data_IF_142958874393
#
_entry.id   IF_142958874393
#
_cell.length_a   1.000
_cell.length_b   1.000
_cell.length_c   1.000
_cell.angle_alpha   90.00
_cell.angle_beta   90.00
_cell.angle_gamma   90.00
#
_symmetry.space_group_name_H-M   'P 1'
#
loop_
_entity.id
_entity.type
_entity.pdbx_description
1 polymer ?
#
# COMPACT_ATOMS: atom_id res chain seq x y z
N UNK A 1 -52.71 10.45 8.87
CA UNK A 1 -51.03 10.59 8.36
C UNK A 1 -50.42 9.88 8.56
N UNK A 2 -49.88 9.35 7.21
CA UNK A 2 -48.38 8.13 7.55
C UNK A 2 -47.23 8.20 7.12
N UNK A 3 -46.14 8.34 7.72
CA UNK A 3 -45.06 7.98 6.91
C UNK A 3 -44.40 6.54 6.98
N UNK A 4 -43.63 6.42 5.75
CA UNK A 4 -43.25 5.37 5.29
C UNK A 4 -41.54 5.23 5.00
N UNK A 5 -40.76 4.77 5.94
CA UNK A 5 -39.31 4.70 5.30
C UNK A 5 -38.60 4.07 4.02
N UNK A 6 -37.95 4.59 3.42
CA UNK A 6 -37.14 3.64 2.19
C UNK A 6 -35.58 3.51 2.40
N UNK A 7 -35.08 3.32 1.83
CA UNK A 7 -33.48 2.48 1.93
C UNK A 7 -32.75 2.37 3.64
N UNK A 8 -33.69 2.15 4.52
CA UNK A 8 -33.25 2.09 5.50
C UNK A 8 -32.56 0.72 6.08
N UNK A 9 -31.23 -0.07 6.44
CA UNK A 9 -31.36 -1.32 6.87
C UNK A 9 -32.54 -1.87 7.93
N UNK A 10 -32.73 -3.07 7.74
CA UNK A 10 -33.44 -3.57 8.66
C UNK A 10 -32.73 -3.61 10.13
N UNK A 11 -33.77 -3.18 11.14
CA UNK A 11 -33.03 -3.28 12.28
C UNK A 11 -32.56 -1.66 12.87
N UNK A 12 -32.77 -0.93 11.78
CA UNK A 12 -32.32 0.48 12.18
C UNK A 12 -33.57 1.15 12.82
N UNK A 13 -33.41 2.24 13.76
CA UNK A 13 -34.71 3.02 13.80
C UNK A 13 -34.84 4.31 13.30
N UNK A 14 -35.50 4.93 13.36
CA UNK A 14 -35.91 5.72 12.96
C UNK A 14 -36.77 6.44 13.70
N UNK A 15 -37.24 8.26 13.43
CA UNK A 15 -38.35 8.67 14.17
C UNK A 15 -39.09 9.66 13.33
N UNK A 16 -40.27 10.30 13.97
CA UNK A 16 -40.98 11.52 12.96
C UNK A 16 -41.04 12.47 14.02
N UNK A 17 -40.42 13.70 13.75
CA UNK A 17 -41.37 14.29 15.25
C UNK A 17 -42.32 15.06 14.14
N UNK A 18 -43.80 15.47 14.66
CA UNK A 18 -44.45 16.31 14.17
C UNK A 18 -45.88 17.37 14.96
N UNK A 19 -45.57 18.24 14.75
CA UNK A 19 -46.15 19.67 15.72
C UNK A 19 -45.10 19.33 17.33
N UNK A 20 -44.12 18.85 17.20
CA UNK A 20 -43.53 18.57 19.02
C UNK A 20 -43.69 17.13 19.68
N UNK A 21 -44.25 16.44 18.60
CA UNK A 21 -44.74 15.44 19.23
C UNK A 21 -43.99 14.09 18.13
N UNK A 22 -42.78 13.34 19.08
CA UNK A 22 -41.88 12.62 18.29
C UNK A 22 -42.23 10.94 18.39
N UNK A 23 -42.52 10.25 17.48
CA UNK A 23 -42.44 8.50 17.49
C UNK A 23 -41.50 8.02 16.77
N UNK A 24 -41.05 6.78 17.53
CA UNK A 24 -40.69 5.71 17.21
C UNK A 24 -40.75 4.59 16.53
N UNK A 25 -39.46 3.77 15.26
CA UNK A 25 -40.29 2.57 14.95
C UNK A 25 -38.66 2.20 14.22
N UNK A 26 -39.10 0.97 14.05
CA UNK A 26 -37.61 -0.07 13.08
C UNK A 26 -38.11 0.29 11.43
N UNK A 27 -37.15 0.29 11.33
CA UNK A 27 -37.03 0.27 9.71
C UNK A 27 -37.89 -0.90 8.75
N UNK A 28 -38.81 -0.44 8.11
CA UNK A 28 -40.02 -1.52 7.58
C UNK A 28 -41.30 -1.18 8.09
N UNK A 29 -41.38 -0.80 9.38
CA UNK A 29 -42.57 -0.37 10.23
C UNK A 29 -42.69 0.83 9.81
N UNK A 30 -43.97 1.97 9.35
CA UNK A 30 -44.71 2.91 9.36
C UNK A 30 -45.17 2.99 10.69
N UNK A 31 -44.79 4.98 10.80
CA UNK A 31 -45.02 5.84 11.82
C UNK A 31 -46.51 6.48 10.99
N UNK A 32 -47.68 6.69 12.37
CA UNK A 32 -48.62 6.94 11.94
C UNK A 32 -49.12 8.04 12.77
N UNK A 33 -49.51 9.52 12.69
CA UNK A 33 -49.97 10.12 13.41
C UNK A 33 -51.78 10.41 13.58
N UNK A 34 -52.59 10.58 14.38
CA UNK A 34 -53.65 11.42 13.91
C UNK A 34 -54.22 12.33 14.25
N UNK A 35 -54.34 13.38 13.45
CA UNK A 35 -54.35 14.97 13.47
C UNK A 35 -55.58 15.18 12.97
N UNK A 36 -55.90 16.73 13.28
CA UNK A 36 -57.12 17.09 12.29
C UNK A 36 -56.29 17.48 11.14
N UNK A 37 -57.30 18.60 10.16
CA UNK A 37 -57.51 19.14 9.38
C UNK A 37 -55.97 19.95 9.39
N UNK A 38 -54.86 20.26 8.49
CA UNK A 38 -54.13 21.12 9.32
C UNK A 38 -52.82 20.82 8.12
N UNK A 39 -52.00 22.36 7.95
CA UNK A 39 -50.54 21.84 8.12
C UNK A 39 -49.54 21.32 9.16
N UNK A 40 -48.53 20.94 8.94
CA UNK A 40 -47.88 20.23 9.89
C UNK A 40 -46.58 20.20 8.98
N UNK A 41 -45.38 20.70 10.38
CA UNK A 41 -44.23 20.55 10.06
C UNK A 41 -43.33 19.26 10.53
N UNK A 42 -42.82 18.86 9.91
CA UNK A 42 -42.07 17.49 10.74
C UNK A 42 -40.48 17.49 10.24
N UNK A 43 -40.06 16.97 11.60
CA UNK A 43 -38.57 16.36 11.26
C UNK A 43 -38.40 15.38 11.30
N UNK A 44 -36.96 14.18 10.71
CA UNK A 44 -37.05 12.86 11.05
C UNK A 44 -35.94 13.03 10.75
N UNK A 45 -35.51 11.58 11.79
CA UNK A 45 -34.21 11.04 12.27
C UNK A 45 -34.11 9.81 12.13
N UNK A 46 -32.81 8.85 12.40
CA UNK A 46 -32.25 7.88 12.49
C UNK A 46 -31.34 8.22 13.32
N UNK A 47 -30.92 6.72 14.49
CA UNK A 47 -30.08 6.33 14.73
C UNK A 47 -29.11 5.51 14.16
N UNK A 48 -29.16 5.40 12.98
CA UNK A 48 -28.46 4.67 12.55
C UNK A 48 -27.24 5.11 12.05
N UNK A 49 -25.65 5.42 12.24
CA UNK A 49 -24.87 6.40 12.59
C UNK A 49 -24.59 6.73 10.89
N UNK A 50 -24.65 5.47 9.46
CA UNK A 50 -24.23 5.21 8.45
C UNK A 50 -25.00 5.62 7.42
N UNK A 51 -26.36 6.42 8.01
CA UNK A 51 -27.06 6.65 7.33
C UNK A 51 -27.85 7.99 7.57
N UNK A 52 -28.41 9.05 6.11
CA UNK A 52 -28.93 10.12 6.81
C UNK A 52 -30.41 10.19 6.48
N UNK A 53 -31.32 10.98 6.48
CA UNK A 53 -32.71 11.17 5.46
C UNK A 53 -32.20 12.32 4.72
N UNK A 54 -32.70 11.84 3.31
CA UNK A 54 -32.43 12.42 2.16
C UNK A 54 -33.39 13.97 2.26
N UNK A 55 -34.24 13.85 2.85
CA UNK A 55 -35.12 15.48 3.17
C UNK A 55 -35.57 14.82 4.88
N UNK A 56 -34.91 16.38 6.03
CA UNK A 56 -34.82 15.63 7.13
C UNK A 56 -36.27 16.68 7.55
N UNK A 57 -36.22 17.54 6.59
CA UNK A 57 -37.61 18.77 7.44
C UNK A 57 -38.35 18.94 6.42
N UNK A 58 -40.02 18.83 6.53
CA UNK A 58 -40.69 19.32 5.41
C UNK A 58 -42.32 19.81 6.28
N UNK A 59 -42.81 19.58 5.63
CA UNK A 59 -44.63 20.16 5.79
C UNK A 59 -45.01 19.47 4.60
N UNK A 60 -46.66 18.80 5.45
CA UNK A 60 -47.55 18.42 4.90
C UNK A 60 -48.68 18.80 5.16
N UNK A 61 -49.54 19.19 4.34
CA UNK A 61 -51.12 19.20 4.17
C UNK A 61 -51.92 18.21 4.57
N UNK A 62 -52.70 18.42 6.07
CA UNK A 62 -53.21 16.91 5.65
C UNK A 62 -54.95 17.12 6.29
N UNK A 63 -55.13 16.55 5.17
CA UNK A 63 -57.26 17.02 4.35
C UNK A 63 -57.45 15.79 4.53
N UNK A 64 -56.46 14.93 3.95
CA UNK A 64 -57.43 12.97 3.57
C UNK A 64 -56.38 12.08 4.08
N UNK A 65 -56.22 10.86 4.15
CA UNK A 65 -55.18 9.83 4.33
C UNK A 65 -53.97 9.81 3.66
N UNK A 66 -53.17 10.57 4.02
CA UNK A 66 -51.93 11.15 3.13
C UNK A 66 -50.54 10.15 3.74
N UNK A 67 -49.98 9.58 2.90
CA UNK A 67 -48.65 9.23 2.98
C UNK A 67 -47.26 10.01 2.55
N UNK A 68 -46.45 10.24 3.23
CA UNK A 68 -45.27 10.29 2.78
C UNK A 68 -43.83 9.36 2.98
N UNK A 69 -43.30 9.25 2.20
CA UNK A 69 -42.36 8.34 1.86
C UNK A 69 -41.04 9.18 2.20
N UNK A 70 -40.23 8.45 3.09
CA UNK A 70 -38.68 9.28 3.87
C UNK A 70 -37.62 8.19 3.32
N UNK A 71 -36.96 9.04 2.46
CA UNK A 71 -35.55 8.03 1.81
C UNK A 71 -34.61 8.41 2.60
N UNK A 72 -33.66 7.26 3.08
CA UNK A 72 -32.53 7.69 3.68
C UNK A 72 -31.73 7.23 2.66
N UNK A 73 -30.66 8.02 2.66
CA UNK A 73 -29.09 7.55 2.32
C UNK A 73 -28.02 7.34 2.99
N UNK A 74 -27.09 6.73 2.43
CA UNK A 74 -25.84 6.36 3.16
C UNK A 74 -24.86 7.52 3.29
N UNK A 75 -24.21 7.65 4.74
CA UNK A 75 -23.32 8.83 4.90
C UNK A 75 -22.40 8.69 4.63
N UNK A 76 -21.22 9.39 3.74
CA UNK A 76 -19.96 8.87 3.85
C UNK A 76 -19.05 9.57 4.88
N UNK A 77 -18.21 8.93 4.98
CA UNK A 77 -17.13 8.88 5.96
C UNK A 77 -15.76 9.07 5.23
N UNK A 78 -14.71 9.98 5.98
CA UNK A 78 -13.43 10.10 5.59
C UNK A 78 -12.87 9.14 5.78
N UNK A 79 -11.94 8.57 4.67
CA UNK A 79 -10.77 7.83 5.25
C UNK A 79 -9.38 8.67 4.21
N UNK A 80 -8.79 8.84 5.68
CA UNK A 80 -6.92 9.79 5.40
C UNK A 80 -6.14 8.75 5.54
N UNK A 81 -5.23 8.76 4.39
CA UNK A 81 -3.93 7.80 4.92
C UNK A 81 -3.19 8.71 5.04
N UNK A 82 -1.88 8.76 5.67
CA UNK A 82 -1.40 9.77 6.15
C UNK A 82 0.15 8.95 5.82
N UNK A 83 1.36 10.39 5.18
CA UNK A 83 2.57 8.77 4.77
C UNK A 83 3.40 9.71 5.39
N UNK A 84 4.34 9.48 5.86
CA UNK A 84 5.54 9.87 6.61
C UNK A 84 6.97 9.42 5.77
N UNK A 85 8.07 10.07 5.94
CA UNK A 85 9.65 9.26 5.16
C UNK A 85 8.98 9.75 4.00
N UNK A 86 8.05 10.41 3.06
CA UNK A 86 8.73 10.99 1.40
C UNK A 86 9.16 12.55 1.43
N UNK A 87 9.92 13.05 0.63
CA UNK A 87 10.51 14.22 0.77
C UNK A 87 9.60 15.21 0.42
N UNK A 88 9.03 16.43 1.15
CA UNK A 88 7.97 17.22 0.68
C UNK A 88 7.96 17.16 -0.79
N UNK A 89 6.84 17.20 -1.28
CA UNK A 89 6.18 17.73 -2.75
C UNK A 89 6.46 16.62 -3.38
N UNK A 90 6.74 15.31 -2.87
CA UNK A 90 7.01 14.36 -3.73
C UNK A 90 5.23 13.53 -4.06
N UNK A 91 4.79 13.37 -4.90
CA UNK A 91 3.33 12.82 -5.44
C UNK A 91 3.80 11.06 -5.04
N UNK A 92 2.57 10.81 -4.48
CA UNK A 92 2.16 9.65 -3.93
C UNK A 92 0.42 9.04 -4.03
N UNK A 93 0.46 8.17 -4.25
CA UNK A 93 -1.17 7.75 -4.98
C UNK A 93 -1.58 6.35 -3.80
N UNK A 94 -2.90 6.66 -3.89
CA UNK A 94 -3.45 5.40 -2.91
C UNK A 94 -4.92 5.29 -3.95
N UNK A 95 -4.80 3.61 -3.96
CA UNK A 95 -6.02 2.88 -4.61
C UNK A 95 -6.72 2.44 -3.70
N UNK A 96 -7.92 2.70 -3.42
CA UNK A 96 -9.19 2.40 -2.63
C UNK A 96 -10.18 1.78 -3.07
N UNK A 97 -10.27 0.12 -3.27
CA UNK A 97 -11.40 -0.49 -3.79
C UNK A 97 -11.55 -0.08 -5.92
N UNK A 98 -10.37 0.42 -6.64
CA UNK A 98 -10.28 0.52 -7.41
C UNK A 98 -10.67 1.71 -7.80
N UNK A 99 -10.72 3.14 -6.74
CA UNK A 99 -10.21 4.15 -7.19
C UNK A 99 -9.22 4.69 -6.71
N UNK A 100 -8.44 5.69 -7.58
CA UNK A 100 -7.15 6.00 -7.38
C UNK A 100 -7.37 7.45 -6.65
N UNK A 101 -6.41 7.95 -5.66
CA UNK A 101 -6.24 9.35 -5.68
C UNK A 101 -4.66 9.76 -5.23
N UNK A 102 -3.86 11.08 -5.71
CA UNK A 102 -2.97 11.05 -5.63
C UNK A 102 -2.68 12.72 -5.09
N UNK A 103 -1.79 12.84 -4.14
CA UNK A 103 -1.26 13.92 -3.60
C UNK A 103 0.34 14.18 -4.07
N UNK A 104 0.84 15.35 -3.16
CA UNK A 104 1.81 16.00 -3.22
C UNK A 104 1.91 16.54 -2.07
N UNK A 105 1.16 16.33 -1.57
CA UNK A 105 1.35 16.73 0.23
C UNK A 105 1.34 15.25 1.05
N UNK A 106 1.57 15.51 2.73
CA UNK A 106 1.65 14.00 3.71
C UNK A 106 0.26 13.74 3.59
N UNK A 107 -0.80 13.70 3.10
CA UNK A 107 -2.14 13.27 2.92
C UNK A 107 -3.13 12.92 1.66
N UNK A 108 -4.01 11.59 1.64
CA UNK A 108 -4.66 11.42 0.50
C UNK A 108 -5.52 11.02 1.16
N UNK A 109 -7.11 11.49 0.80
CA UNK A 109 -8.54 11.17 1.49
C UNK A 109 -9.10 10.80 0.23
N UNK A 110 -10.29 9.85 1.04
CA UNK A 110 -11.58 9.33 -0.08
C UNK A 110 -12.90 9.78 1.15
N UNK A 111 -14.06 10.03 0.54
CA UNK A 111 -14.97 9.77 1.21
C UNK A 111 -16.28 8.56 0.75
N UNK A 112 -15.90 7.73 1.36
CA UNK A 112 -16.48 6.50 1.15
C UNK A 112 -17.96 6.38 2.21
N UNK A 113 -18.87 4.99 1.97
CA UNK A 113 -19.74 4.84 3.03
C UNK A 113 -19.18 3.75 3.85
N UNK A 114 -20.12 3.51 4.84
CA UNK A 114 -19.66 1.95 5.92
C UNK A 114 -19.67 0.89 4.87
N UNK A 115 -18.20 0.14 4.90
CA UNK A 115 -17.94 -1.29 4.31
C UNK A 115 -16.73 -1.11 4.90
N UNK A 116 -16.16 -2.83 3.94
CA UNK A 116 -14.75 -2.97 4.41
C UNK A 116 -14.13 -2.65 2.46
N UNK A 117 -12.90 -2.11 2.68
CA UNK A 117 -11.78 -1.56 1.32
C UNK A 117 -10.69 -1.81 1.34
N UNK A 118 -10.21 -2.63 0.39
CA UNK A 118 -8.79 -2.96 0.32
C UNK A 118 -8.15 -1.78 -0.45
N UNK A 119 -6.98 -1.60 0.19
CA UNK A 119 -6.02 -0.55 -0.47
C UNK A 119 -5.14 -0.91 -1.52
N UNK A 120 -4.39 -0.41 -1.65
CA UNK A 120 -3.01 -0.80 -1.96
C UNK A 120 -2.14 1.18 -2.67
N UNK A 121 -1.09 1.02 -1.50
CA UNK A 121 -0.04 2.16 -2.17
C UNK A 121 1.01 1.91 -3.11
N UNK A 122 1.43 3.19 -4.24
CA UNK A 122 1.70 2.84 -5.42
C UNK A 122 3.21 2.94 -4.90
N UNK A 123 3.96 2.13 -5.86
CA UNK A 123 5.55 2.80 -5.87
C UNK A 123 5.77 3.87 -5.78
N UNK A 124 6.82 4.25 -5.39
CA UNK A 124 7.23 5.74 -5.27
C UNK A 124 8.57 5.82 -5.46
N UNK A 125 9.41 6.10 -7.20
CA UNK A 125 10.78 6.40 -7.37
C UNK A 125 11.66 6.57 -5.61
N UNK A 126 12.95 5.55 -5.43
CA UNK A 126 14.22 5.95 -4.71
C UNK A 126 12.99 5.47 -3.28
N UNK A 127 12.02 5.05 -3.15
CA UNK A 127 11.02 4.77 -1.55
C UNK A 127 11.06 3.27 -1.98
N UNK A 128 10.75 3.05 -0.15
CA UNK A 128 9.85 1.51 -0.04
C UNK A 128 8.87 1.99 0.40
N UNK A 129 7.68 1.14 -0.02
CA UNK A 129 6.52 1.10 1.85
C UNK A 129 6.87 0.44 2.63
N UNK A 130 7.03 0.37 3.98
CA UNK A 130 7.48 -0.47 5.02
C UNK A 130 6.45 -0.82 6.06
N UNK A 131 5.55 0.52 5.89
CA UNK A 131 4.39 0.07 6.50
C UNK A 131 2.92 0.42 5.57
N UNK A 132 1.83 -0.46 5.50
CA UNK A 132 0.69 -0.10 5.41
C UNK A 132 0.87 0.06 3.58
N UNK A 133 1.74 -0.72 3.19
CA UNK A 133 1.69 -0.31 1.60
C UNK A 133 0.35 -0.72 0.61
N UNK A 134 -0.41 -2.03 1.18
CA UNK A 134 -1.47 -2.50 0.91
C UNK A 134 -2.09 -3.22 1.94
N UNK A 135 -3.52 -3.57 1.86
CA UNK A 135 -4.05 -4.35 3.16
C UNK A 135 -6.00 -3.89 3.02
N UNK A 136 -7.04 -3.84 4.08
CA UNK A 136 -7.63 -3.76 4.28
C UNK A 136 -8.49 -2.88 5.67
N UNK A 137 -9.12 -2.08 5.34
CA UNK A 137 -9.63 -1.38 6.59
C UNK A 137 -11.49 -1.33 6.40
N UNK A 138 -12.00 -1.34 7.34
CA UNK A 138 -13.47 -1.30 7.41
C UNK A 138 -13.72 0.42 8.01
N UNK A 139 -14.68 0.75 7.33
CA UNK A 139 -14.97 2.14 7.89
C UNK A 139 -16.83 1.51 8.57
N UNK A 140 -17.06 2.12 9.67
CA UNK A 140 -17.88 1.96 10.31
C UNK A 140 -18.90 2.93 11.20
N UNK A 141 -19.40 3.64 10.90
CA UNK A 141 -19.75 5.05 11.61
C UNK A 141 -18.78 5.90 11.60
N UNK A 142 -17.64 6.13 11.19
CA UNK A 142 -16.91 6.94 11.76
C UNK A 142 -15.89 6.87 10.58
N UNK A 143 -14.91 8.27 10.83
CA UNK A 143 -13.66 8.21 10.17
C UNK A 143 -12.77 7.50 10.49
N UNK A 144 -11.95 7.32 9.05
CA UNK A 144 -10.64 6.19 9.59
C UNK A 144 -9.28 6.89 8.87
N UNK A 145 -8.01 6.53 10.00
CA UNK A 145 -7.39 7.22 9.64
C UNK A 145 -5.94 5.77 9.29
N UNK A 146 -5.17 6.01 8.25
CA UNK A 146 -3.84 4.53 7.91
C UNK A 146 -2.94 5.56 7.98
N UNK A 147 -1.80 5.09 8.63
CA UNK A 147 -0.51 5.67 8.18
C UNK A 147 0.31 4.77 7.30
N UNK A 148 0.67 5.44 6.46
CA UNK A 148 2.00 4.70 5.30
C UNK A 148 3.31 5.16 6.01
N UNK A 149 4.19 4.60 5.99
CA UNK A 149 5.66 4.90 5.68
C UNK A 149 6.65 4.19 4.72
N UNK A 150 7.02 5.12 4.13
CA UNK A 150 8.15 5.19 2.99
C UNK A 150 9.69 5.26 3.63
N UNK A 151 10.08 4.44 3.00
CA UNK A 151 11.43 4.43 3.36
C UNK A 151 12.63 5.27 2.18
N UNK A 152 13.29 6.06 2.07
CA UNK A 152 14.21 6.01 0.81
C UNK A 152 15.14 4.71 1.02
N UNK A 153 15.76 4.54 -0.12
CA UNK A 153 16.54 3.68 -1.09
C UNK A 153 17.23 4.28 -1.93
N UNK A 154 19.04 4.18 -1.78
CA UNK A 154 19.72 4.14 -2.75
C UNK A 154 20.76 3.26 -3.38
N UNK A 155 20.92 3.76 -4.67
CA UNK A 155 21.26 2.84 -5.72
C UNK A 155 22.77 2.04 -5.20
N UNK A 156 22.88 0.77 -4.81
CA UNK A 156 24.76 0.03 -4.72
C UNK A 156 24.80 -0.24 -5.90
N UNK A 157 25.96 0.20 -6.88
CA UNK A 157 26.42 -0.30 -8.16
C UNK A 157 27.50 -1.23 -7.81
N UNK A 158 27.10 -2.06 -8.47
CA UNK A 158 28.63 -3.51 -7.97
C UNK A 158 28.96 -3.66 -9.84
N UNK A 159 29.99 -3.44 -9.74
CA UNK A 159 30.85 -3.28 -11.30
C UNK A 159 31.99 -4.51 -11.71
N UNK A 160 32.15 -5.68 -11.92
CA UNK A 160 33.42 -6.12 -11.99
C UNK A 160 33.93 -5.70 -13.31
N UNK A 161 35.02 -6.93 -13.25
CA UNK A 161 36.11 -6.49 -14.06
C UNK A 161 36.94 -7.58 -13.83
N UNK A 162 37.44 -8.30 -15.60
CA UNK A 162 38.67 -9.03 -15.64
C UNK A 162 37.99 -9.85 -15.86
N UNK A 163 36.16 -10.49 -16.15
CA UNK A 163 36.18 -11.25 -17.01
C UNK A 163 35.63 -11.58 -18.37
N UNK A 164 35.59 -12.45 -18.91
CA UNK A 164 35.77 -11.89 -20.54
C UNK A 164 34.44 -12.14 -20.65
N UNK A 165 34.32 -11.36 -21.52
CA UNK A 165 32.39 -10.16 -22.31
C UNK A 165 31.07 -11.74 -22.19
N UNK A 166 30.01 -11.49 -21.74
CA UNK A 166 29.24 -12.31 -21.58
C UNK A 166 29.11 -13.63 -20.81
N UNK A 167 30.84 -13.44 -19.59
CA UNK A 167 30.50 -14.76 -18.87
C UNK A 167 29.89 -14.25 -17.54
N UNK A 168 28.54 -15.16 -17.12
CA UNK A 168 27.28 -15.13 -15.57
C UNK A 168 28.47 -14.79 -14.86
N UNK A 169 28.09 -13.92 -14.24
CA UNK A 169 28.32 -13.90 -12.68
C UNK A 169 27.10 -13.79 -11.59
N UNK A 170 27.09 -13.48 -10.46
CA UNK A 170 26.13 -13.24 -9.71
C UNK A 170 26.57 -12.35 -8.24
N UNK A 171 25.53 -12.35 -7.82
CA UNK A 171 25.92 -11.13 -6.33
C UNK A 171 24.31 -11.24 -5.19
N UNK A 172 24.71 -11.76 -4.03
CA UNK A 172 23.49 -12.02 -3.48
C UNK A 172 24.37 -11.34 -1.77
N UNK A 173 23.55 -10.71 -1.63
CA UNK A 173 23.19 -10.34 -0.61
C UNK A 173 22.58 -10.68 0.46
N UNK A 174 22.90 -10.80 1.28
CA UNK A 174 22.59 -11.54 2.53
C UNK A 174 21.43 -10.97 3.10
N UNK A 175 19.96 -11.57 2.91
CA UNK A 175 18.79 -11.49 3.11
C UNK A 175 18.18 -11.10 2.22
N UNK A 176 18.32 -10.99 1.23
CA UNK A 176 17.55 -10.06 -0.02
C UNK A 176 17.78 -11.98 -0.88
N UNK A 177 16.51 -11.47 -2.06
CA UNK A 177 16.59 -12.72 -3.50
C UNK A 177 18.27 -12.16 -3.56
N UNK A 178 18.57 -13.58 -4.56
CA UNK A 178 19.57 -13.50 -5.51
C UNK A 178 19.29 -12.16 -6.77
N UNK A 179 20.93 -11.41 -7.09
CA UNK A 179 20.68 -10.59 -8.29
C UNK A 179 20.09 -11.75 -9.66
N UNK A 180 20.02 -13.21 -9.54
CA UNK A 180 19.49 -14.16 -11.19
C UNK A 180 21.25 -13.44 -11.76
N UNK A 181 21.46 -14.13 -12.82
CA UNK A 181 22.35 -14.12 -13.87
C UNK A 181 22.53 -13.00 -14.37
N UNK A 182 24.16 -12.59 -14.02
CA UNK A 182 24.11 -11.03 -14.76
C UNK A 182 25.38 -11.17 -15.69
N UNK A 183 24.62 -10.77 -16.90
CA UNK A 183 25.84 -10.79 -18.24
C UNK A 183 26.89 -9.53 -18.45
N UNK A 184 26.08 -8.35 -17.97
CA UNK A 184 26.69 -7.34 -18.47
C UNK A 184 27.70 -6.76 -17.07
N UNK A 185 28.78 -5.72 -17.32
CA UNK A 185 29.69 -5.72 -16.14
C UNK A 185 29.29 -5.04 -15.00
N UNK A 186 27.79 -4.66 -14.76
CA UNK A 186 27.61 -4.34 -13.56
C UNK A 186 25.89 -4.36 -13.10
N UNK A 187 26.02 -4.72 -12.20
CA UNK A 187 24.88 -4.62 -11.17
C UNK A 187 24.20 -3.50 -10.57
N UNK A 188 23.13 -3.47 -10.56
CA UNK A 188 22.32 -2.15 -9.25
C UNK A 188 21.38 -2.77 -8.50
N UNK A 189 21.18 -2.86 -7.19
CA UNK A 189 19.72 -3.17 -6.33
C UNK A 189 19.70 -1.32 -5.44
N UNK A 190 18.63 -1.61 -5.92
CA UNK A 190 18.02 -0.39 -4.46
C UNK A 190 17.88 -0.70 -3.18
N UNK A 191 18.38 -0.12 -2.30
CA UNK A 191 18.67 -0.53 -0.65
C UNK A 191 18.63 1.07 0.21
N UNK A 192 18.00 0.76 1.15
CA UNK A 192 17.69 1.39 2.42
C UNK A 192 19.03 1.77 3.07
N UNK A 193 19.25 3.12 3.85
CA UNK A 193 20.08 3.04 4.70
C UNK A 193 20.03 1.61 5.86
N UNK A 194 21.70 1.35 5.69
CA UNK A 194 22.14 0.06 6.92
C UNK A 194 23.45 -0.69 6.52
N UNK A 195 23.79 -1.28 7.07
CA UNK A 195 25.23 -2.00 6.45
C UNK A 195 24.64 -3.64 5.98
N UNK A 196 25.59 -4.28 5.30
CA UNK A 196 25.17 -4.69 4.18
C UNK A 196 26.30 -5.73 3.91
N UNK A 197 26.21 -7.20 3.96
CA UNK A 197 27.45 -7.94 3.60
C UNK A 197 27.18 -8.76 2.55
N UNK A 198 27.33 -9.52 1.52
CA UNK A 198 27.81 -9.95 0.06
C UNK A 198 28.44 -11.28 -0.49
N UNK A 199 27.80 -11.78 -0.85
CA UNK A 199 28.60 -12.97 -1.92
C UNK A 199 28.84 -12.61 -3.13
N UNK A 200 29.59 -12.65 -4.29
CA UNK A 200 30.12 -13.08 -5.55
C UNK A 200 30.48 -14.67 -5.94
N UNK A 201 30.18 -14.71 -7.02
CA UNK A 201 30.28 -16.09 -7.84
C UNK A 201 30.36 -15.86 -9.31
N UNK A 202 31.03 -17.29 -9.95
CA UNK A 202 30.55 -16.71 -11.28
C UNK A 202 30.60 -18.43 -11.81
N UNK A 203 30.12 -18.48 -13.01
CA UNK A 203 29.77 -19.94 -13.89
C UNK A 203 31.50 -19.91 -14.76
N UNK A 204 31.91 -19.43 -14.55
CA UNK A 204 33.41 -19.34 -15.04
C UNK A 204 34.05 -19.99 -13.76
N UNK A 205 34.81 -21.08 -13.85
CA UNK A 205 35.29 -21.86 -12.48
C UNK A 205 36.67 -21.46 -13.14
N UNK A 206 37.37 -20.84 -14.15
CA UNK A 206 39.08 -20.80 -14.08
C UNK A 206 39.23 -18.96 -13.52
N UNK A 207 37.91 -18.40 -13.46
CA UNK A 207 38.50 -16.96 -12.51
C UNK A 207 37.86 -16.87 -10.83
N UNK A 208 38.44 -16.34 -10.00
CA UNK A 208 37.75 -16.31 -8.93
C UNK A 208 37.68 -14.62 -8.73
N UNK A 209 36.49 -14.40 -8.04
CA UNK A 209 36.47 -12.75 -7.22
C UNK A 209 37.04 -12.47 -6.44
N UNK A 210 37.63 -11.26 -6.14
CA UNK A 210 38.66 -10.87 -5.42
C UNK A 210 37.24 -8.94 -4.24
N UNK A 211 36.85 -9.48 -3.78
CA UNK A 211 36.21 -7.61 -3.60
C UNK A 211 36.05 -7.86 -1.48
N UNK A 212 35.93 -6.54 -1.15
CA UNK A 212 34.90 -6.65 0.22
C UNK A 212 33.85 -7.28 0.28
N UNK A 213 34.01 -7.88 1.31
CA UNK A 213 32.18 -8.46 1.41
C UNK A 213 31.23 -7.72 2.32
N UNK A 214 31.67 -6.71 2.27
CA UNK A 214 30.66 -5.97 3.36
C UNK A 214 30.58 -4.17 2.33
N UNK A 215 29.70 -3.38 2.31
CA UNK A 215 29.36 -2.05 2.32
C UNK A 215 28.53 -1.59 3.09
N UNK A 216 28.67 0.10 3.26
CA UNK A 216 27.55 0.67 4.11
C UNK A 216 26.61 1.51 3.48
N UNK A 217 25.60 1.50 3.13
CA UNK A 217 24.42 2.54 2.50
C UNK A 217 24.46 3.82 3.56
N UNK A 218 24.70 4.97 3.31
CA UNK A 218 24.58 6.07 4.49
C UNK A 218 23.96 7.63 3.53
N UNK A 219 22.73 7.21 3.17
CA UNK A 219 22.18 8.61 2.26
C UNK A 219 22.62 8.59 1.30
N UNK A 220 23.34 7.65 0.74
CA UNK A 220 24.01 8.02 -0.57
C UNK A 220 24.41 7.05 -1.13
N UNK A 221 24.21 7.29 -3.20
CA UNK A 221 24.88 5.71 -3.61
C UNK A 221 26.11 5.57 -3.30
N UNK A 222 26.28 4.14 -3.52
CA UNK A 222 27.26 3.30 -2.81
C UNK A 222 28.12 2.43 -4.43
N UNK A 223 29.25 3.02 -4.49
CA UNK A 223 29.94 2.01 -5.97
C UNK A 223 30.57 0.76 -4.97
N UNK A 224 30.34 -0.45 -5.43
CA UNK A 224 31.35 -1.70 -5.57
C UNK A 224 31.74 -1.91 -6.38
N UNK A 225 32.92 -2.33 -6.30
CA UNK A 225 33.96 -2.79 -7.22
C UNK A 225 34.35 -4.54 -6.88
N UNK A 226 34.21 -5.23 -8.37
CA UNK A 226 34.15 -6.35 -7.81
C UNK A 226 35.43 -6.90 -9.07
N UNK A 227 36.85 -7.65 -8.60
CA UNK A 227 38.00 -8.17 -9.57
C UNK A 227 37.62 -9.39 -9.61
N UNK A 228 37.77 -9.72 -11.31
CA UNK A 228 37.65 -11.33 -11.01
C UNK A 228 39.29 -11.64 -11.92
N UNK A 229 40.00 -12.79 -11.54
CA UNK A 229 41.27 -13.07 -11.66
C UNK A 229 41.35 -14.54 -12.24
N UNK A 230 42.60 -14.89 -13.18
CA UNK A 230 42.34 -16.23 -13.60
C UNK A 230 42.61 -16.80 -12.28
N UNK A 231 42.43 -18.13 -12.34
CA UNK A 231 42.71 -19.30 -11.36
C UNK A 231 43.61 -19.96 -11.77
N UNK A 232 45.28 -19.63 -11.35
CA UNK A 232 46.54 -20.37 -11.36
C UNK A 232 46.67 -21.54 -10.72
N UNK A 233 46.98 -22.37 -11.50
CA UNK A 233 47.45 -23.70 -11.65
C UNK A 233 49.03 -24.45 -11.61
N UNK A 234 49.62 -24.81 -10.18
CA UNK A 234 50.86 -25.40 -10.62
C UNK A 234 50.72 -26.51 -11.34
N UNK A 235 51.75 -26.21 -12.16
CA UNK A 235 52.02 -27.84 -13.14
C UNK A 235 53.56 -28.26 -12.83
N UNK A 236 53.54 -29.24 -12.58
CA UNK A 236 55.07 -29.71 -11.90
C UNK A 236 55.15 -31.04 -12.75
N UNK A 237 56.47 -30.68 -13.67
CA UNK A 237 56.95 -31.85 -14.55
C UNK A 237 58.18 -32.82 -13.76
N UNK A 238 57.46 -33.66 -13.16
CA UNK A 238 58.44 -35.04 -12.63
C UNK A 238 59.30 -36.28 -13.89
N UNK A 239 60.79 -35.56 -14.45
CA UNK A 239 61.07 -36.95 -14.37
C UNK A 239 61.76 -38.16 -13.82
N UNK A 240 61.21 -39.25 -14.27
CA UNK A 240 61.91 -40.42 -13.55
C UNK A 240 62.41 -41.43 -14.16
N UNK A 241 63.41 -41.88 -14.48
CA UNK A 241 64.50 -42.50 -14.67
C UNK A 241 65.73 -41.57 -16.05
N UNK A 242 66.25 -40.96 -15.66
CA UNK A 242 67.30 -39.95 -16.48
C UNK A 242 68.46 -41.22 -16.16
N UNK A 243 69.05 -41.71 -17.01
CA UNK A 243 70.21 -42.97 -16.49
C UNK A 243 71.44 -41.72 -17.18
N UNK A 244 72.12 -40.87 -16.20
CA UNK A 244 73.48 -40.78 -16.29
C UNK A 244 74.49 -42.08 -17.33
N UNK A 245 74.75 -41.82 -18.63
CA UNK A 245 75.44 -42.15 -19.11
C UNK A 245 76.64 -41.77 -19.10
N UNK A 246 77.53 -41.85 -17.92
CA UNK A 246 79.18 -41.74 -17.95
C UNK A 246 79.71 -42.14 -19.44
N UNK A 247 80.26 -41.63 -20.33
CA UNK A 247 80.98 -42.31 -21.43
C UNK A 247 82.48 -42.04 -20.51
N UNK A 248 83.51 -43.22 -20.65
CA UNK A 248 84.72 -43.01 -20.25
C UNK A 248 85.73 -43.23 -21.56
#
# INVERSE_FOLDING_TARGET
>A
MTFCEANLPAGSNWSVTLNGTTTYTVAGSPITFKEPDGKYNYTVETTNSGYTPKVSTGSVNYSEPTFVVVQFVQKPFNVTFTETGLQSGTSWTVDLNGTSNTSTTSTVGFEVPNGTYSFIVDNVSGYVVTVNGTGSLTVDGAAVNVLVTFNQTFTVKFSESGLPSGTTWYVNITGMASSGPITTTSYSASLQNGSYTFTVSTQNKTFSPTYTPSFTVNGAPVPVAIKFTPVLYTVTFTETGLILRISQ
#
